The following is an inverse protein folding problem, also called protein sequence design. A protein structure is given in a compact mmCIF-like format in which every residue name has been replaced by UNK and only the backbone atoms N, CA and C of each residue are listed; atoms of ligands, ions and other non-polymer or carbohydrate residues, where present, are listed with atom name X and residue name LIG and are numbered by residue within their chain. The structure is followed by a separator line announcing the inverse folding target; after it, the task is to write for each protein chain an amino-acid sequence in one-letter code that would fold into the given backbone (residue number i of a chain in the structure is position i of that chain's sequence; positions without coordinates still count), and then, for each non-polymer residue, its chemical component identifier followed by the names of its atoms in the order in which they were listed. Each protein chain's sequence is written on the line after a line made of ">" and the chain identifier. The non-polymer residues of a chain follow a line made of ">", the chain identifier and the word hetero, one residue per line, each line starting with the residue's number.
data_IF_548479465677
#
_entry.id   IF_548479465677
#
_cell.length_a   1.000
_cell.length_b   1.000
_cell.length_c   1.000
_cell.angle_alpha   90.00
_cell.angle_beta   90.00
_cell.angle_gamma   90.00
#
_symmetry.space_group_name_H-M   'P 1'
#
loop_
_entity.id
_entity.type
_entity.pdbx_description
1 polymer ?
#
# COMPACT_ATOMS: atom_id res chain seq x y z
N UNK A 1 -16.06 13.39 -6.33
CA UNK A 1 -15.70 12.26 -7.10
C UNK A 1 -15.25 11.47 -5.97
N UNK A 2 -16.18 10.42 -6.14
CA UNK A 2 -15.82 9.22 -5.24
C UNK A 2 -14.22 8.33 -5.47
N UNK A 3 -13.67 8.36 -4.42
CA UNK A 3 -12.89 7.76 -4.39
C UNK A 3 -12.57 6.16 -4.24
N UNK A 4 -11.73 5.52 -5.46
CA UNK A 4 -12.14 3.78 -5.43
C UNK A 4 -11.83 3.61 -3.84
N UNK A 5 -12.49 2.35 -3.28
CA UNK A 5 -11.32 1.36 -2.18
C UNK A 5 -10.12 1.20 -2.92
N UNK A 6 -9.26 0.74 -1.57
CA UNK A 6 -8.19 0.34 -2.05
C UNK A 6 -7.98 -1.01 -2.50
N UNK A 7 -6.60 -1.02 -3.07
CA UNK A 7 -6.72 -2.59 -3.96
C UNK A 7 -5.80 -3.38 -3.41
N UNK A 8 -5.71 -4.13 -2.23
CA UNK A 8 -4.44 -4.63 -1.64
C UNK A 8 -4.12 -5.58 -2.58
N UNK A 9 -4.34 -6.46 -3.24
CA UNK A 9 -4.20 -7.50 -4.47
C UNK A 9 -2.76 -6.52 -5.74
N UNK A 10 -3.34 -5.21 -6.31
CA UNK A 10 -2.52 -4.31 -6.99
C UNK A 10 -1.50 -3.63 -6.20
N UNK A 11 -1.75 -3.79 -4.68
CA UNK A 11 -0.21 -3.22 -4.04
C UNK A 11 0.62 -4.49 -4.16
N UNK A 12 0.43 -5.03 -3.91
CA UNK A 12 1.34 -6.53 -3.41
C UNK A 12 1.86 -6.69 -4.88
N UNK A 13 0.43 -6.68 -5.66
CA UNK A 13 1.88 -7.03 -7.23
C UNK A 13 2.47 -5.98 -7.90
N UNK A 14 2.35 -4.62 -7.56
CA UNK A 14 3.31 -3.79 -8.05
C UNK A 14 4.56 -3.39 -6.70
N UNK A 15 4.40 -4.12 -5.31
CA UNK A 15 5.59 -4.10 -5.07
C UNK A 15 6.55 -5.34 -5.12
N UNK A 16 5.62 -6.47 -5.88
CA UNK A 16 6.44 -7.59 -6.46
C UNK A 16 7.51 -7.36 -7.93
N UNK A 17 6.48 -6.73 -8.71
CA UNK A 17 7.23 -5.95 -9.78
C UNK A 17 8.41 -5.15 -9.46
N UNK A 18 8.50 -4.18 -8.87
CA UNK A 18 10.04 -3.70 -8.12
C UNK A 18 10.79 -4.57 -7.71
N UNK A 19 10.55 -5.41 -6.25
CA UNK A 19 11.46 -6.16 -5.62
C UNK A 19 12.24 -6.45 -6.92
N UNK A 20 11.34 -7.68 -8.31
CA UNK A 20 12.41 -7.73 -9.48
C UNK A 20 13.00 -7.35 -10.31
N UNK A 21 13.38 -5.81 -9.89
CA UNK A 21 13.94 -4.90 -10.79
C UNK A 21 12.76 -4.77 -12.03
N UNK A 22 11.60 -4.73 -12.45
CA UNK A 22 10.76 -4.85 -13.46
C UNK A 22 10.20 -3.20 -13.26
N UNK A 23 9.85 -2.90 -12.22
CA UNK A 23 9.33 -1.46 -12.36
C UNK A 23 10.95 0.01 -11.09
N UNK A 24 10.71 0.50 -11.78
CA UNK A 24 11.60 1.86 -11.14
C UNK A 24 10.70 2.35 -9.61
N UNK A 25 11.42 3.18 -9.10
CA UNK A 25 11.15 3.69 -7.60
C UNK A 25 9.91 4.24 -7.39
N UNK A 26 9.93 5.15 -9.05
CA UNK A 26 9.28 6.48 -9.10
C UNK A 26 8.03 5.86 -9.82
N UNK A 27 7.60 4.64 -10.20
CA UNK A 27 6.57 4.11 -11.03
C UNK A 27 5.93 3.25 -9.36
N UNK A 28 6.67 2.13 -9.41
CA UNK A 28 5.76 1.71 -7.85
C UNK A 28 5.11 2.60 -6.75
N UNK A 29 6.00 3.57 -6.56
CA UNK A 29 5.19 4.89 -5.91
C UNK A 29 3.93 5.34 -6.22
N UNK A 30 4.21 5.29 -7.77
CA UNK A 30 2.50 6.17 -8.21
C UNK A 30 1.21 5.35 -8.42
N UNK A 31 1.72 3.84 -8.28
CA UNK A 31 1.14 2.80 -8.35
C UNK A 31 0.66 2.47 -7.09
N UNK A 32 1.15 2.34 -5.91
CA UNK A 32 0.78 2.24 -4.41
C UNK A 32 0.20 3.30 -4.14
N UNK A 33 0.19 4.56 -4.82
CA UNK A 33 -0.64 5.67 -4.11
C UNK A 33 -1.84 5.23 -4.87
N UNK A 34 -2.00 5.00 -5.87
CA UNK A 34 -3.12 4.66 -6.70
C UNK A 34 -4.01 3.47 -6.27
N UNK A 35 -2.98 2.73 -5.95
CA UNK A 35 -4.06 1.67 -4.91
C UNK A 35 -4.30 1.55 -3.59
N UNK A 36 -4.40 3.08 -3.65
CA UNK A 36 -4.93 3.64 -2.04
C UNK A 36 -3.86 2.54 -0.96
N UNK A 37 -2.28 2.84 -1.11
CA UNK A 37 -1.89 1.94 0.27
C UNK A 37 -1.63 2.98 1.49
N UNK A 38 -2.30 4.28 1.55
CA UNK A 38 -2.68 5.56 2.58
C UNK A 38 -3.82 4.46 3.42
N UNK A 39 -4.78 4.21 2.72
CA UNK A 39 -6.08 3.55 3.36
C UNK A 39 -6.04 2.55 3.70
N UNK A 40 -5.15 1.31 3.91
CA UNK A 40 -4.76 -0.10 3.92
C UNK A 40 -3.90 0.54 5.45
N UNK A 41 -3.26 1.18 5.17
CA UNK A 41 -2.05 1.34 6.36
C UNK A 41 -2.94 1.82 7.46
N UNK A 42 -3.86 3.00 7.04
CA UNK A 42 -4.82 3.38 8.26
C UNK A 42 -5.64 2.20 8.49
N UNK A 43 -6.26 1.32 7.97
CA UNK A 43 -6.76 0.33 8.29
C UNK A 43 -6.14 -0.66 9.35
N UNK A 44 -4.98 -0.98 9.09
CA UNK A 44 -3.59 -1.85 9.33
C UNK A 44 -3.75 -0.99 11.36
N UNK A 45 -3.31 0.24 11.23
CA UNK A 45 -2.77 0.94 12.57
C UNK A 45 -4.48 0.42 13.23
N UNK A 46 -5.51 0.84 12.52
CA UNK A 46 -6.72 0.90 13.27
C UNK A 46 -6.67 -0.34 14.37
N UNK A 47 -6.58 -1.37 13.37
CA UNK A 47 -6.58 -3.08 13.58
C UNK A 47 -5.59 -3.37 14.60
N UNK A 48 -4.33 -2.77 15.02
CA UNK A 48 -3.04 -2.76 15.57
C UNK A 48 -3.47 -2.78 16.96
N UNK A 49 -3.23 -3.93 17.63
CA UNK A 49 -3.34 -3.86 19.15
C UNK A 49 -2.64 -3.02 19.23
N UNK A 50 -2.67 -2.24 20.92
CA UNK A 50 -1.96 -0.95 21.67
C UNK A 50 -1.16 -1.69 21.92
N UNK A 51 0.13 -1.52 20.98
CA UNK A 51 1.63 -1.96 21.44
C UNK A 51 1.71 -0.54 22.88
N UNK A 52 1.45 -1.74 23.99
CA UNK A 52 2.17 -1.16 25.28
C UNK A 52 3.65 -0.81 24.95
N UNK A 53 4.07 0.30 24.40
CA UNK A 53 5.47 1.45 24.56
C UNK A 53 5.86 0.80 26.05
N UNK A 54 6.81 -0.35 25.78
CA UNK A 54 7.64 -0.57 26.82
C UNK A 54 8.90 0.22 26.80
#
# INVERSE_FOLDING_TARGET
>A
MEIPPPDPKKLLDAWMAWEKGESTPGRVMADMKTAGLRQVLEVLVSQAPATDDA
#
